data_IF_137865889866
#
_entry.id   IF_137865889866
#
_cell.length_a   1.000
_cell.length_b   1.000
_cell.length_c   1.000
_cell.angle_alpha   90.00
_cell.angle_beta   90.00
_cell.angle_gamma   90.00
#
_symmetry.space_group_name_H-M   'P 1'
#
loop_
_entity.id
_entity.type
_entity.pdbx_description
1 polymer ?
#
# COMPACT_ATOMS: atom_id res chain seq x y z
N UNK A 1 7.11 0.02 14.60
CA UNK A 1 7.66 -1.43 14.52
C UNK A 1 6.08 -2.26 15.41
N UNK A 2 5.79 -1.49 16.94
CA UNK A 2 5.28 -2.33 17.70
C UNK A 2 4.03 -2.89 17.49
N UNK A 3 3.08 -1.46 16.34
CA UNK A 3 1.78 -1.78 16.07
C UNK A 3 2.33 -3.12 14.96
N UNK A 4 3.51 -3.15 14.37
CA UNK A 4 3.53 -4.33 13.02
C UNK A 4 3.19 -5.61 13.68
N UNK A 5 3.89 -5.66 15.02
CA UNK A 5 3.85 -7.05 15.54
C UNK A 5 2.52 -6.92 16.40
N UNK A 6 1.99 -6.36 16.71
CA UNK A 6 0.92 -6.56 17.33
C UNK A 6 -0.44 -6.91 15.74
N UNK A 7 -0.12 -6.73 14.70
CA UNK A 7 -0.77 -6.72 13.74
C UNK A 7 -0.33 -8.76 13.42
N UNK A 8 1.01 -8.84 13.54
CA UNK A 8 1.08 -9.84 13.45
C UNK A 8 0.43 -11.40 14.35
N UNK A 9 0.71 -10.85 15.23
CA UNK A 9 -0.02 -11.94 16.54
C UNK A 9 -1.36 -11.49 16.41
N UNK A 10 -2.28 -11.02 16.26
CA UNK A 10 -4.06 -10.80 15.93
C UNK A 10 -3.59 -11.92 14.30
N UNK A 11 -2.63 -11.26 13.61
CA UNK A 11 -3.25 -12.16 12.41
C UNK A 11 -2.69 -14.35 12.59
N UNK A 12 -1.56 -14.32 12.98
CA UNK A 12 -1.31 -15.64 13.38
C UNK A 12 -2.65 -15.94 14.33
N UNK A 13 -2.84 -15.15 15.70
CA UNK A 13 -3.78 -16.37 16.36
C UNK A 13 -5.36 -16.52 15.37
N UNK A 14 -5.81 -15.57 14.90
CA UNK A 14 -6.71 -15.42 13.87
C UNK A 14 -6.52 -16.71 12.88
N UNK A 15 -5.57 -16.93 12.19
CA UNK A 15 -5.27 -18.43 11.75
C UNK A 15 -5.15 -19.68 12.32
N UNK A 16 -4.63 -19.59 13.69
CA UNK A 16 -4.08 -20.92 14.21
C UNK A 16 -5.92 -21.16 14.78
N UNK A 17 -6.64 -20.01 15.54
CA UNK A 17 -8.26 -20.09 15.46
C UNK A 17 -8.92 -21.03 14.08
N UNK A 18 -9.18 -20.24 13.24
CA UNK A 18 -9.21 -20.49 12.07
C UNK A 18 -8.77 -22.06 11.38
N UNK A 19 -7.67 -22.25 11.60
CA UNK A 19 -7.19 -23.59 11.88
C UNK A 19 -8.06 -24.74 12.57
N UNK A 20 -7.83 -24.51 13.77
CA UNK A 20 -8.19 -25.46 14.71
C UNK A 20 -9.98 -25.48 14.58
N UNK A 21 -10.29 -24.33 14.40
CA UNK A 21 -11.98 -24.36 13.85
C UNK A 21 -12.53 -25.36 12.33
N UNK A 22 -11.42 -25.27 11.40
CA UNK A 22 -11.86 -25.66 10.34
C UNK A 22 -11.47 -27.72 10.22
N UNK A 23 -10.70 -27.71 11.33
CA UNK A 23 -9.85 -28.35 11.39
C UNK A 23 -11.52 -30.03 12.33
N UNK A 24 -11.65 -28.44 13.10
CA UNK A 24 -12.62 -29.53 13.89
C UNK A 24 -13.83 -29.83 13.26
N UNK A 25 -14.59 -28.46 12.01
CA UNK A 25 -15.35 -28.93 11.71
C UNK A 25 -15.21 -30.48 10.45
N UNK A 26 -14.19 -30.42 9.99
CA UNK A 26 -13.68 -31.30 8.95
C UNK A 26 -13.86 -32.55 9.40
N UNK A 27 -14.38 -33.33 10.80
CA UNK A 27 -14.18 -34.28 11.52
C UNK A 27 -15.90 -34.35 11.77
N UNK A 28 -16.94 -33.11 11.80
CA UNK A 28 -18.31 -33.47 11.63
C UNK A 28 -18.85 -33.41 10.93
N UNK A 29 -18.55 -32.76 9.40
CA UNK A 29 -19.07 -32.95 8.05
C UNK A 29 -18.35 -33.73 7.45
N UNK A 30 -19.50 -34.24 6.33
CA UNK A 30 -19.74 -35.15 4.99
C UNK A 30 -18.15 -34.85 4.82
N UNK A 31 -17.46 -35.91 3.77
CA UNK A 31 -16.41 -35.90 3.12
C UNK A 31 -16.47 -34.76 1.83
N UNK A 32 -17.62 -34.94 1.36
CA UNK A 32 -17.72 -33.85 -0.22
C UNK A 32 -18.05 -32.27 0.49
N UNK A 33 -18.85 -32.11 1.49
CA UNK A 33 -18.74 -30.80 2.10
C UNK A 33 -17.57 -30.30 2.25
N UNK A 34 -16.60 -31.11 3.18
CA UNK A 34 -15.41 -30.60 3.60
C UNK A 34 -14.38 -30.17 2.21
N UNK A 35 -14.67 -30.86 1.29
CA UNK A 35 -14.12 -30.49 -0.25
C UNK A 35 -14.55 -29.68 -0.78
N UNK A 36 -15.63 -28.91 -0.78
CA UNK A 36 -16.39 -28.19 -1.36
C UNK A 36 -15.88 -26.81 -1.12
N UNK A 37 -15.81 -26.74 0.85
CA UNK A 37 -15.37 -25.77 1.48
C UNK A 37 -14.45 -25.39 1.44
N UNK A 38 -13.07 -26.62 1.05
CA UNK A 38 -11.72 -26.17 0.62
C UNK A 38 -11.21 -25.36 -1.00
N UNK A 39 -12.52 -26.04 -1.78
CA UNK A 39 -12.26 -25.56 -2.88
C UNK A 39 -12.78 -24.22 -3.27
N UNK A 40 -13.84 -23.54 -2.00
CA UNK A 40 -13.77 -22.51 -2.35
C UNK A 40 -13.16 -21.30 -1.20
N UNK A 41 -12.22 -21.95 -0.13
CA UNK A 41 -11.54 -21.06 0.43
C UNK A 41 -9.71 -21.31 -1.03
N UNK A 42 -9.71 -22.27 -1.61
CA UNK A 42 -9.04 -21.42 -2.68
C UNK A 42 -9.47 -21.14 -3.90
N UNK A 43 -10.89 -20.81 -4.00
CA UNK A 43 -11.49 -19.85 -4.88
C UNK A 43 -11.03 -18.19 -4.25
N UNK A 44 -11.30 -18.17 -3.16
CA UNK A 44 -11.24 -16.77 -2.67
C UNK A 44 -9.84 -16.50 -1.73
N UNK A 45 -9.23 -17.30 -2.09
CA UNK A 45 -7.45 -16.79 -2.12
C UNK A 45 -7.18 -16.43 -3.59
N UNK A 46 -7.51 -17.07 -4.28
CA UNK A 46 -7.21 -16.31 -6.31
C UNK A 46 -7.77 -14.96 -6.06
N UNK A 47 -8.95 -15.02 -5.87
CA UNK A 47 -9.71 -13.76 -5.73
C UNK A 47 -9.01 -12.59 -4.97
N UNK A 48 -9.06 -12.90 -3.77
CA UNK A 48 -7.92 -11.87 -2.85
C UNK A 48 -6.73 -11.38 -3.60
N UNK A 49 -6.36 -12.79 -4.13
CA UNK A 49 -4.43 -12.32 -4.66
C UNK A 49 -4.77 -11.09 -5.94
N UNK A 50 -5.56 -11.54 -6.45
CA UNK A 50 -6.00 -10.84 -7.60
C UNK A 50 -6.77 -9.43 -8.03
N UNK A 51 -7.58 -9.40 -6.69
CA UNK A 51 -8.06 -8.22 -7.08
C UNK A 51 -7.92 -7.04 -5.30
N UNK A 52 -7.71 -7.57 -4.45
CA UNK A 52 -7.49 -6.98 -3.40
C UNK A 52 -6.46 -6.82 -2.57
N UNK A 53 -5.28 -7.93 -3.35
CA UNK A 53 -3.96 -7.31 -2.94
C UNK A 53 -2.87 -6.43 -3.35
N UNK A 54 -2.38 -5.65 -1.77
CA UNK A 54 -2.30 -4.66 -2.38
C UNK A 54 -2.95 -3.10 -2.28
N UNK A 55 -4.29 -3.93 -1.85
CA UNK A 55 -5.26 -2.88 -1.99
C UNK A 55 -5.79 -1.58 -1.58
N UNK A 56 -5.33 -0.25 -1.89
CA UNK A 56 -5.62 0.06 -0.71
C UNK A 56 -7.08 0.93 -0.30
N UNK A 57 -7.80 0.48 -0.71
CA UNK A 57 -9.55 0.58 -0.69
C UNK A 57 -9.37 -0.06 0.73
N UNK A 58 -8.63 -0.90 1.05
CA UNK A 58 -9.19 -1.61 2.61
C UNK A 58 -8.77 -1.02 3.33
N UNK A 59 -8.67 0.57 3.64
CA UNK A 59 -7.84 1.54 4.66
C UNK A 59 -9.35 1.90 5.29
N UNK A 60 -10.37 1.88 4.31
CA UNK A 60 -11.82 2.43 4.61
C UNK A 60 -12.46 1.38 5.71
N UNK A 61 -12.46 0.05 5.87
CA UNK A 61 -12.74 -0.88 6.26
C UNK A 61 -12.07 -1.14 7.49
N UNK A 62 -9.96 -1.14 7.46
CA UNK A 62 -9.17 -1.16 8.18
C UNK A 62 -8.74 -0.53 8.73
N UNK A 63 -8.95 1.04 9.05
CA UNK A 63 -8.26 2.24 9.07
C UNK A 63 -7.43 1.87 10.25
N UNK A 64 -6.20 0.60 10.45
CA UNK A 64 -5.27 0.68 11.41
C UNK A 64 -4.07 1.38 10.70
N UNK A 65 -3.05 1.81 11.22
CA UNK A 65 -1.82 1.83 10.67
C UNK A 65 -0.96 0.84 10.44
N UNK A 66 -1.34 -0.37 10.87
CA UNK A 66 -0.67 -2.41 10.48
C UNK A 66 -1.19 -2.43 9.29
N UNK A 67 -2.44 -1.81 8.78
CA UNK A 67 -3.21 -2.23 7.42
C UNK A 67 -1.92 -2.94 6.38
N UNK A 68 -0.78 -2.79 6.56
CA UNK A 68 0.39 -3.61 5.81
C UNK A 68 0.22 -5.18 5.86
N UNK A 69 0.25 -5.23 7.30
CA UNK A 69 0.34 -6.75 7.57
C UNK A 69 -1.44 -7.44 8.22
N UNK A 70 -2.06 -6.24 9.07
CA UNK A 70 -3.82 -6.92 9.09
C UNK A 70 -4.57 -6.94 7.53
N UNK A 71 -4.06 -6.73 6.46
CA UNK A 71 -4.89 -6.26 5.53
C UNK A 71 -4.71 -8.07 4.29
N UNK A 72 -3.45 -8.72 5.07
CA UNK A 72 -2.93 -10.04 4.32
C UNK A 72 -3.65 -10.87 5.19
N UNK A 73 -4.95 -11.15 3.75
CA UNK A 73 -5.67 -12.48 4.52
C UNK A 73 -5.54 -13.57 4.00
N UNK A 74 -4.00 -13.72 3.04
CA UNK A 74 -3.38 -15.22 3.30
C UNK A 74 -3.43 -15.63 4.49
N UNK A 75 -2.59 -15.53 5.65
CA UNK A 75 -2.50 -16.21 6.68
C UNK A 75 -3.68 -16.93 6.99
N UNK A 76 -4.75 -15.95 7.45
CA UNK A 76 -5.97 -16.66 7.87
C UNK A 76 -6.64 -18.07 6.78
N UNK A 77 -6.56 -17.30 5.47
CA UNK A 77 -7.12 -18.14 4.54
C UNK A 77 -6.81 -19.55 3.97
N UNK A 78 -4.71 -19.38 4.40
CA UNK A 78 -4.40 -20.92 4.72
C UNK A 78 -4.73 -22.09 5.60
N UNK A 79 -4.74 -20.91 7.17
CA UNK A 79 -5.22 -21.53 8.11
C UNK A 79 -6.39 -22.30 8.16
N UNK A 80 -7.79 -21.95 7.83
CA UNK A 80 -8.64 -22.57 6.95
C UNK A 80 -8.39 -23.81 5.92
N UNK A 81 -8.05 -23.36 4.68
CA UNK A 81 -7.54 -24.50 3.82
C UNK A 81 -6.72 -25.66 4.36
N UNK A 82 -5.73 -25.54 5.28
CA UNK A 82 -4.56 -26.73 6.29
C UNK A 82 -5.93 -26.95 6.42
N UNK A 83 -7.10 -26.82 7.69
CA UNK A 83 -7.48 -27.38 8.26
C UNK A 83 -8.79 -28.19 7.90
N UNK A 84 -9.27 -27.99 6.44
CA UNK A 84 -10.03 -28.75 5.67
C UNK A 84 -9.58 -29.81 5.17
N UNK A 85 -8.09 -29.35 4.49
CA UNK A 85 -7.47 -30.70 3.72
C UNK A 85 -6.70 -31.36 4.88
N UNK A 86 -6.62 -31.36 6.15
CA UNK A 86 -5.81 -32.08 7.01
C UNK A 86 -6.74 -33.66 7.00
N UNK A 87 -7.83 -33.82 6.96
CA UNK A 87 -8.43 -35.12 7.04
C UNK A 87 -8.12 -36.12 6.00
N UNK A 88 -8.23 -35.01 4.24
CA UNK A 88 -7.43 -35.17 3.19
C UNK A 88 -5.71 -36.42 2.84
N UNK A 89 -5.44 -35.72 3.22
CA UNK A 89 -3.75 -35.57 3.57
C UNK A 89 -3.60 -37.77 4.25
N UNK A 90 -3.80 -38.39 3.03
CA UNK A 90 -3.35 -40.03 3.50
C UNK A 90 -1.99 -40.03 4.03
N UNK A 91 -2.12 -40.85 5.43
CA UNK A 91 -0.48 -41.78 5.79
C UNK A 91 -0.32 -41.24 7.51
N UNK A 92 0.74 -41.03 7.71
CA UNK A 92 0.91 -40.79 9.34
C UNK A 92 0.67 -39.34 9.25
N UNK A 93 0.93 -38.70 10.57
CA UNK A 93 0.90 -37.50 10.85
C UNK A 93 2.27 -36.47 10.42
N UNK A 94 3.16 -36.79 10.28
CA UNK A 94 4.66 -36.57 9.93
C UNK A 94 4.06 -35.62 8.16
N UNK A 95 3.57 -36.39 7.41
CA UNK A 95 3.43 -36.05 5.71
C UNK A 95 2.25 -35.29 6.22
N UNK A 96 1.16 -34.73 7.39
CA UNK A 96 0.28 -34.07 7.14
C UNK A 96 0.75 -32.58 7.90
N UNK A 97 1.61 -32.88 8.97
CA UNK A 97 2.08 -31.86 9.47
C UNK A 97 3.10 -30.59 8.24
N UNK A 98 4.32 -31.67 7.49
CA UNK A 98 4.40 -30.90 6.62
C UNK A 98 4.05 -30.16 5.65
N UNK A 99 3.30 -31.09 5.15
CA UNK A 99 2.18 -30.46 3.67
C UNK A 99 1.22 -28.92 4.73
N UNK A 100 0.73 -28.68 5.98
CA UNK A 100 0.27 -27.88 6.48
C UNK A 100 1.43 -26.28 7.17
N UNK A 101 2.38 -27.16 7.25
CA UNK A 101 3.51 -26.55 7.93
C UNK A 101 3.73 -25.64 6.71
N UNK A 102 4.33 -26.29 5.50
CA UNK A 102 4.66 -25.65 4.24
C UNK A 102 4.05 -24.49 3.88
N UNK A 103 2.29 -24.73 3.81
CA UNK A 103 1.51 -23.75 3.83
C UNK A 103 1.23 -22.64 4.33
N UNK A 104 1.54 -22.95 5.83
CA UNK A 104 1.84 -21.65 7.00
C UNK A 104 3.08 -20.71 7.19
N UNK A 105 4.22 -21.50 6.57
CA UNK A 105 5.42 -20.89 6.56
C UNK A 105 5.60 -20.12 4.98
N UNK A 106 4.99 -20.28 3.98
CA UNK A 106 4.26 -19.57 3.37
C UNK A 106 3.67 -18.69 3.18
N UNK A 107 2.35 -18.82 4.06
CA UNK A 107 1.70 -17.65 4.49
C UNK A 107 2.36 -16.20 5.06
N UNK A 108 2.58 -17.29 6.30
CA UNK A 108 3.52 -16.25 7.47
C UNK A 108 4.81 -15.61 6.46
N UNK A 109 5.45 -16.47 5.71
CA UNK A 109 6.53 -15.59 5.00
C UNK A 109 6.00 -14.20 4.02
N UNK A 110 4.72 -14.58 3.58
CA UNK A 110 4.07 -13.08 2.76
C UNK A 110 3.61 -12.06 3.73
N UNK A 111 3.30 -12.55 4.76
CA UNK A 111 2.89 -11.35 5.99
C UNK A 111 3.73 -10.75 6.47
N UNK A 112 5.21 -11.01 6.61
CA UNK A 112 6.50 -10.42 7.12
C UNK A 112 7.05 -9.62 5.81
N UNK A 113 7.31 -10.61 4.94
CA UNK A 113 7.74 -10.00 3.86
C UNK A 113 7.89 -8.18 3.77
N UNK A 114 6.71 -7.65 3.82
CA UNK A 114 6.80 -6.28 3.62
C UNK A 114 7.70 -5.23 4.84
N UNK A 115 7.97 -6.29 5.88
CA UNK A 115 9.29 -5.76 6.88
C UNK A 115 10.18 -6.06 6.75
N UNK A 116 10.52 -6.50 6.13
CA UNK A 116 11.92 -7.54 5.49
C UNK A 116 13.05 -6.52 4.88
N UNK A 117 14.23 -6.49 4.79
CA UNK A 117 15.03 -5.02 4.61
C UNK A 117 15.09 -4.16 5.16
N UNK A 118 15.80 -3.10 5.01
CA UNK A 118 16.34 -2.16 5.91
C UNK A 118 15.65 -0.68 4.71
N UNK A 119 15.28 0.41 5.06
CA UNK A 119 15.31 1.09 4.77
C UNK A 119 16.22 2.10 3.85
N UNK A 120 16.27 2.63 2.76
CA UNK A 120 17.36 3.86 2.27
C UNK A 120 18.42 4.33 2.71
N UNK A 121 19.27 4.39 2.43
CA UNK A 121 19.75 5.83 3.39
C UNK A 121 19.86 7.07 2.69
N UNK A 122 18.90 7.98 3.57
CA UNK A 122 18.56 8.78 2.70
C UNK A 122 19.00 10.27 3.51
N UNK A 123 19.28 11.14 2.57
CA UNK A 123 20.28 13.02 2.52
C UNK A 123 19.36 13.96 3.42
N UNK A 124 18.01 13.59 3.44
CA UNK A 124 16.93 14.69 4.26
C UNK A 124 17.20 16.28 3.40
N UNK A 125 17.82 15.71 2.24
CA UNK A 125 17.77 17.06 1.30
C UNK A 125 16.20 17.86 0.95
N UNK A 126 16.67 19.53 1.03
CA UNK A 126 15.44 20.11 1.10
C UNK A 126 15.73 20.80 -0.02
N UNK A 127 14.97 21.27 -0.92
CA UNK A 127 15.32 22.33 -1.84
C UNK A 127 15.09 23.98 -1.15
N UNK A 128 15.11 25.31 -2.14
CA UNK A 128 15.24 26.72 -1.67
C UNK A 128 13.20 26.90 -1.33
N UNK A 129 12.52 25.77 -1.90
CA UNK A 129 10.59 25.98 -2.41
C UNK A 129 10.28 25.05 -0.97
N UNK A 130 10.98 24.77 -0.16
CA UNK A 130 10.77 23.34 0.97
C UNK A 130 10.38 22.61 0.88
N UNK A 131 10.16 21.90 -0.68
CA UNK A 131 10.44 21.03 -0.93
C UNK A 131 11.12 19.79 -0.27
N UNK A 132 10.72 18.43 0.08
CA UNK A 132 11.84 17.79 0.17
C UNK A 132 12.22 17.14 -1.17
N UNK A 133 13.85 16.97 -1.47
CA UNK A 133 14.06 16.32 -2.34
C UNK A 133 14.30 14.69 -1.94
N UNK A 134 14.13 13.68 -3.30
CA UNK A 134 14.68 12.40 -3.15
C UNK A 134 15.67 12.21 -3.01
N UNK A 135 15.83 11.96 -2.33
CA UNK A 135 18.17 11.34 -2.56
C UNK A 135 18.58 10.09 -3.31
N UNK A 136 17.58 9.36 -3.13
CA UNK A 136 17.52 8.10 -3.75
C UNK A 136 16.20 7.93 -5.21
N UNK A 137 16.29 6.17 -5.65
CA UNK A 137 15.61 6.17 -6.87
C UNK A 137 13.59 5.53 -6.43
N UNK A 138 14.19 5.12 -4.88
CA UNK A 138 13.09 4.38 -4.03
C UNK A 138 12.02 5.27 -3.34
N UNK A 139 12.65 7.01 -3.04
CA UNK A 139 12.16 7.33 -2.32
C UNK A 139 10.80 8.80 -2.38
N UNK A 140 10.68 8.38 -4.02
CA UNK A 140 9.41 9.73 -4.44
C UNK A 140 8.12 9.61 -3.19
N UNK A 141 8.06 8.82 -2.73
CA UNK A 141 6.66 9.03 -2.33
C UNK A 141 7.28 9.02 -0.78
N UNK A 142 8.65 8.70 0.02
CA UNK A 142 8.83 9.46 1.21
C UNK A 142 8.88 10.65 1.43
N UNK A 143 9.53 11.20 0.12
CA UNK A 143 10.09 12.45 0.14
C UNK A 143 8.73 13.39 0.00
N UNK A 144 7.89 12.61 -0.65
CA UNK A 144 6.55 13.39 -1.04
C UNK A 144 5.40 13.70 0.76
N UNK A 145 5.53 12.64 1.14
CA UNK A 145 4.98 12.19 2.65
C UNK A 145 5.64 13.39 3.44
N UNK A 146 7.20 13.69 3.54
CA UNK A 146 8.03 14.70 4.57
C UNK A 146 7.51 15.89 4.01
N UNK A 147 7.40 16.20 2.45
CA UNK A 147 6.53 17.31 2.33
C UNK A 147 5.34 17.26 2.47
N UNK A 148 4.13 17.03 2.36
CA UNK A 148 2.91 17.32 2.62
C UNK A 148 2.95 17.48 4.33
N UNK A 149 3.56 16.32 5.55
CA UNK A 149 3.41 16.92 6.43
C UNK A 149 4.05 18.18 7.14
N UNK A 150 5.16 18.26 6.41
CA UNK A 150 6.02 20.04 6.58
C UNK A 150 4.60 20.62 6.32
N UNK A 151 4.04 20.92 5.16
CA UNK A 151 2.95 21.61 4.61
C UNK A 151 1.74 21.90 5.82
N UNK A 152 1.97 20.76 6.97
CA UNK A 152 0.77 20.19 8.01
C UNK A 152 1.27 21.36 9.44
N UNK A 153 2.59 21.45 9.38
CA UNK A 153 3.22 21.91 10.68
C UNK A 153 3.70 20.68 11.06
N UNK A 154 4.01 19.33 10.70
CA UNK A 154 4.42 18.43 11.17
C UNK A 154 5.59 17.97 10.14
N UNK A 155 6.39 18.30 11.36
CA UNK A 155 8.12 17.91 11.21
C UNK A 155 8.73 16.64 10.56
N UNK A 156 9.38 16.40 9.81
CA UNK A 156 9.36 15.07 9.03
C UNK A 156 10.59 14.75 8.03
N UNK A 157 11.27 14.13 7.90
CA UNK A 157 12.88 13.93 7.36
C UNK A 157 11.92 12.64 5.80
N UNK A 158 13.07 12.46 4.91
CA UNK A 158 12.88 11.70 3.91
C UNK A 158 13.53 10.50 4.43
N UNK A 159 14.31 10.00 5.51
CA UNK A 159 14.80 9.09 6.10
C UNK A 159 13.65 8.28 6.94
N UNK A 160 12.79 9.50 8.28
CA UNK A 160 12.10 8.86 9.01
C UNK A 160 10.93 8.46 7.96
N UNK A 161 10.46 9.37 7.19
CA UNK A 161 9.74 8.48 6.24
C UNK A 161 9.86 7.57 5.66
N UNK A 162 10.84 7.20 5.07
CA UNK A 162 11.36 5.88 4.00
C UNK A 162 11.52 4.58 5.37
N UNK A 163 11.85 5.06 6.06
CA UNK A 163 11.52 3.85 7.46
C UNK A 163 9.97 3.66 8.11
N UNK A 164 9.41 4.98 8.17
CA UNK A 164 7.80 4.94 8.91
C UNK A 164 7.05 4.52 7.72
N UNK A 165 6.93 4.11 6.21
CA UNK A 165 6.74 3.64 4.61
C UNK A 165 6.75 2.53 4.09
N UNK A 166 7.66 1.97 5.23
CA UNK A 166 8.81 0.68 4.73
C UNK A 166 9.15 0.86 3.16
N UNK A 167 10.03 1.61 3.15
CA UNK A 167 9.95 1.78 1.97
C UNK A 167 11.63 1.23 1.41
N UNK A 168 11.67 -0.03 0.54
CA UNK A 168 12.79 -0.55 0.15
C UNK A 168 12.91 -0.67 -1.22
N UNK A 169 12.58 -1.04 -2.01
CA UNK A 169 12.80 -0.90 -3.52
C UNK A 169 11.60 -0.09 -4.14
N UNK A 170 11.44 0.73 -3.62
CA UNK A 170 10.15 1.38 -3.81
C UNK A 170 9.25 1.61 -2.49
N UNK A 171 7.71 2.56 -2.66
CA UNK A 171 6.89 2.49 -1.31
C UNK A 171 5.53 2.17 -1.88
N UNK A 172 5.01 1.07 -0.94
CA UNK A 172 3.42 0.99 -1.53
C UNK A 172 2.51 1.91 -0.74
N UNK A 173 1.30 1.81 -1.48
CA UNK A 173 -0.01 2.67 -1.11
C UNK A 173 -0.23 2.49 0.57
N UNK A 174 0.32 0.96 1.17
CA UNK A 174 -0.35 0.78 2.46
C UNK A 174 0.55 1.34 3.70
N UNK A 175 1.95 1.15 3.07
CA UNK A 175 3.03 1.35 3.59
C UNK A 175 3.04 2.98 3.43
N UNK A 176 2.75 4.11 2.67
CA UNK A 176 2.63 5.64 2.61
C UNK A 176 1.53 5.47 3.23
N UNK A 177 0.21 4.89 3.80
CA UNK A 177 -0.71 5.13 4.86
C UNK A 177 -0.32 4.88 5.73
N UNK A 178 0.47 3.62 5.80
CA UNK A 178 1.20 3.28 7.64
C UNK A 178 1.94 4.47 8.36
N UNK A 179 2.77 5.41 7.19
CA UNK A 179 3.93 6.08 7.94
C UNK A 179 2.95 7.24 7.73
N UNK A 180 1.91 7.94 7.52
CA UNK A 180 1.29 8.96 7.50
C UNK A 180 0.15 9.09 8.72
N UNK A 181 -0.40 7.60 9.12
CA UNK A 181 -0.89 7.32 10.56
C UNK A 181 0.03 7.83 11.16
N UNK A 182 1.27 6.87 11.51
CA UNK A 182 2.08 7.03 12.50
C UNK A 182 2.49 8.43 12.65
N UNK A 183 2.98 9.28 11.60
CA UNK A 183 3.39 10.29 11.81
C UNK A 183 2.72 11.53 12.79
N UNK A 184 1.13 11.09 11.85
CA UNK A 184 0.11 11.93 12.79
C UNK A 184 -0.33 11.63 13.69
N UNK A 185 0.04 10.53 14.70
CA UNK A 185 -0.50 10.48 15.76
C UNK A 185 -0.52 11.52 16.68
N UNK A 186 -1.96 11.38 17.56
CA UNK A 186 -1.40 12.51 18.62
C UNK A 186 -1.54 14.31 17.95
N UNK A 187 -1.89 14.46 16.47
CA UNK A 187 -1.90 15.57 16.40
C UNK A 187 -3.45 15.73 15.46
N UNK A 188 -3.87 16.73 15.25
CA UNK A 188 -5.04 17.14 14.78
C UNK A 188 -5.77 16.51 13.59
N UNK A 189 -4.38 15.54 12.82
CA UNK A 189 -4.68 15.16 11.37
C UNK A 189 -5.03 13.62 11.58
N UNK A 190 -5.79 13.22 10.24
CA UNK A 190 -5.81 11.97 10.22
C UNK A 190 -5.59 11.78 8.98
N UNK A 191 -5.14 10.57 8.10
CA UNK A 191 -4.99 10.33 6.57
C UNK A 191 -6.25 9.40 6.11
N UNK A 192 -6.74 10.05 4.94
CA UNK A 192 -7.74 9.84 4.15
C UNK A 192 -6.51 9.09 2.63
N UNK A 193 -7.17 8.27 2.29
CA UNK A 193 -7.26 7.40 0.98
C UNK A 193 -7.72 7.55 0.03
N UNK A 194 -8.08 8.38 -1.04
CA UNK A 194 -8.54 8.58 -1.93
C UNK A 194 -8.45 8.03 -3.49
N UNK A 195 -9.53 7.09 -3.82
CA UNK A 195 -9.62 6.61 -5.40
C UNK A 195 -10.68 7.87 -5.78
N UNK A 196 -10.24 8.40 -6.68
CA UNK A 196 -11.23 9.12 -7.52
C UNK A 196 -10.60 9.49 -9.15
N UNK A 197 -11.12 10.00 -9.90
CA UNK A 197 -10.90 10.81 -11.21
C UNK A 197 -10.28 12.13 -11.43
N UNK A 198 -9.37 12.07 -12.22
CA UNK A 198 -8.96 13.78 -12.51
C UNK A 198 -9.94 14.89 -12.14
N UNK A 199 -11.28 14.36 -12.93
CA UNK A 199 -12.80 15.18 -12.80
C UNK A 199 -13.07 15.38 -11.33
N UNK A 200 -12.42 15.01 -10.85
CA UNK A 200 -12.86 14.67 -8.87
C UNK A 200 -11.54 16.02 -8.53
N UNK A 201 -10.81 15.64 -8.85
CA UNK A 201 -9.53 16.24 -7.95
C UNK A 201 -9.91 17.73 -8.85
N UNK A 202 -10.79 17.92 -9.82
CA UNK A 202 -10.56 18.98 -10.73
C UNK A 202 -11.91 20.19 -9.63
N UNK A 203 -12.46 19.15 -8.73
CA UNK A 203 -13.59 19.91 -7.92
C UNK A 203 -13.30 19.79 -6.46
N UNK A 204 -12.46 19.06 -6.29
CA UNK A 204 -11.86 18.26 -4.66
C UNK A 204 -11.42 19.51 -3.87
N UNK A 205 -12.10 20.02 -2.77
CA UNK A 205 -11.80 20.85 -1.74
C UNK A 205 -10.67 19.85 -0.61
N UNK A 206 -9.48 20.09 -0.56
CA UNK A 206 -8.44 19.21 0.41
C UNK A 206 -7.05 19.48 -0.47
N UNK A 207 -6.29 20.56 -1.15
CA UNK A 207 -4.89 20.11 -1.39
C UNK A 207 -4.40 20.21 -0.13
N UNK A 208 -2.95 20.11 0.52
CA UNK A 208 -2.38 19.85 -0.36
C UNK A 208 -2.50 17.97 -0.61
N UNK A 209 -2.17 17.33 -1.25
CA UNK A 209 -2.14 16.07 -1.66
C UNK A 209 -1.15 15.05 -2.35
N UNK A 210 -0.87 13.62 -1.94
CA UNK A 210 -0.06 12.92 -2.75
C UNK A 210 -0.94 12.23 -4.27
N UNK A 211 -0.26 12.22 -5.30
CA UNK A 211 -1.27 11.64 -6.15
C UNK A 211 0.33 10.63 -6.66
N UNK A 212 -0.50 9.25 -6.99
CA UNK A 212 0.26 8.24 -7.76
C UNK A 212 -0.35 8.59 -9.36
N UNK A 213 0.77 9.02 -10.02
CA UNK A 213 0.59 9.38 -11.46
C UNK A 213 2.27 8.58 -12.07
N UNK A 214 2.65 8.15 -13.35
CA UNK A 214 2.87 7.43 -14.26
C UNK A 214 2.32 7.42 -15.31
N UNK A 215 2.69 7.10 -16.68
CA UNK A 215 2.48 6.53 -17.81
C UNK A 215 1.95 5.59 -17.70
N UNK A 216 0.14 5.83 -18.44
CA UNK A 216 -0.52 4.51 -19.11
C UNK A 216 -0.17 3.99 -19.85
N UNK A 217 -0.92 2.59 -20.19
CA UNK A 217 -0.49 1.97 -21.00
C UNK A 217 -1.09 2.72 -22.58
N UNK A 218 -1.99 3.45 -22.10
CA UNK A 218 -2.48 4.06 -23.66
C UNK A 218 -2.04 5.27 -24.26
N UNK A 219 -1.61 6.07 -23.53
CA UNK A 219 -0.59 7.24 -23.72
C UNK A 219 0.27 6.57 -24.26
N UNK A 220 0.62 5.66 -24.37
CA UNK A 220 2.04 5.05 -25.03
C UNK A 220 1.69 5.40 -27.08
N UNK A 221 0.38 5.43 -27.67
CA UNK A 221 -0.12 5.44 -28.97
C UNK A 221 0.31 7.13 -29.47
N UNK A 222 0.23 8.18 -28.73
CA UNK A 222 0.01 9.17 -29.00
C UNK A 222 1.00 10.38 -28.64
N UNK A 223 1.80 10.14 -27.69
CA UNK A 223 2.80 11.18 -27.19
C UNK A 223 4.24 10.64 -26.44
N UNK A 224 4.42 9.54 -26.55
CA UNK A 224 5.27 9.01 -26.06
C UNK A 224 6.77 9.98 -26.16
N UNK A 225 7.02 10.72 -27.34
CA UNK A 225 8.03 11.46 -27.55
C UNK A 225 8.44 12.96 -26.12
N UNK A 226 7.12 13.18 -26.10
CA UNK A 226 7.04 14.43 -25.21
C UNK A 226 7.57 14.37 -23.57
N UNK A 227 6.57 13.38 -23.31
CA UNK A 227 6.66 12.66 -21.57
C UNK A 227 8.05 11.96 -21.38
N UNK A 228 8.73 11.45 -22.99
CA UNK A 228 9.95 10.98 -22.36
C UNK A 228 11.10 11.92 -22.60
N UNK A 229 11.06 13.28 -22.43
CA UNK A 229 12.29 14.17 -23.06
C UNK A 229 11.96 15.10 -21.19
N UNK A 230 10.86 14.81 -20.49
CA UNK A 230 10.41 14.76 -19.34
C UNK A 230 11.11 13.97 -18.52
N UNK A 231 11.82 12.43 -18.60
CA UNK A 231 12.19 11.53 -18.04
C UNK A 231 11.19 10.14 -17.64
N UNK A 232 9.67 10.51 -18.07
CA UNK A 232 8.89 9.56 -17.48
C UNK A 232 9.42 8.34 -18.62
N UNK A 233 8.89 7.05 -17.89
CA UNK A 233 9.07 5.73 -18.82
C UNK A 233 7.56 4.99 -18.29
N UNK A 234 7.20 4.43 -19.76
CA UNK A 234 6.16 3.64 -19.35
C UNK A 234 6.13 2.51 -18.52
N UNK A 235 4.99 2.04 -17.61
CA UNK A 235 4.77 1.41 -16.16
C UNK A 235 5.97 1.87 -15.21
N UNK A 236 6.69 2.86 -15.28
CA UNK A 236 7.36 3.51 -14.02
C UNK A 236 6.01 4.34 -13.43
N UNK A 237 5.52 4.15 -11.92
CA UNK A 237 5.13 4.61 -10.89
C UNK A 237 5.68 5.95 -10.29
N UNK A 238 5.15 7.04 -9.70
CA UNK A 238 6.06 7.97 -9.46
C UNK A 238 4.87 8.46 -8.38
N UNK A 239 5.56 9.48 -7.39
CA UNK A 239 4.72 9.83 -6.27
C UNK A 239 5.20 11.36 -6.28
N UNK A 240 4.29 12.18 -6.50
CA UNK A 240 4.14 13.97 -6.85
C UNK A 240 3.07 14.09 -5.47
N UNK A 241 3.29 15.64 -5.63
CA UNK A 241 2.08 16.53 -4.70
C UNK A 241 1.90 17.78 -4.97
N UNK A 242 0.53 17.25 -5.25
CA UNK A 242 -0.30 18.35 -5.70
C UNK A 242 -0.62 19.39 -4.47
N UNK A 243 -0.03 20.69 -4.88
CA UNK A 243 -0.20 22.59 -3.65
C UNK A 243 -1.30 22.57 -3.80
N UNK A 244 -1.75 23.24 -4.97
CA UNK A 244 -3.04 24.31 -5.33
C UNK A 244 -3.13 24.17 -6.46
N UNK A 245 -4.76 24.66 -6.70
CA UNK A 245 -5.07 24.43 -8.02
C UNK A 245 -4.43 26.71 -8.37
N UNK A 246 -4.14 26.96 -9.53
CA UNK A 246 -3.82 27.71 -10.23
C UNK A 246 -5.17 29.05 -10.46
N UNK A 247 -4.85 30.19 -10.40
CA UNK A 247 -6.21 30.54 -10.91
C UNK A 247 -6.39 30.60 -12.32
N UNK A 248 -5.37 29.79 -12.83
CA UNK A 248 -5.60 29.92 -14.56
C UNK A 248 -5.75 28.58 -14.81
N UNK A 249 -5.94 27.41 -13.97
CA UNK A 249 -6.56 26.47 -14.19
C UNK A 249 -5.55 25.13 -13.83
N UNK A 250 -4.22 25.72 -13.81
CA UNK A 250 -3.19 24.83 -13.95
C UNK A 250 -3.04 24.24 -12.25
N UNK A 251 -2.02 22.91 -12.77
CA UNK A 251 -2.27 22.57 -11.02
C UNK A 251 -0.50 22.43 -10.75
N UNK A 252 -0.43 23.35 -9.37
CA UNK A 252 0.92 23.36 -9.08
C UNK A 252 1.28 21.65 -8.18
N UNK A 253 2.41 21.11 -8.73
CA UNK A 253 2.58 19.89 -9.09
C UNK A 253 4.38 19.99 -7.99
N UNK A 254 4.81 20.01 -6.76
CA UNK A 254 5.94 19.51 -6.59
C UNK A 254 6.34 18.35 -6.52
N UNK A 255 7.66 17.80 -7.33
CA UNK A 255 7.93 16.66 -7.45
C UNK A 255 9.28 16.53 -7.13
N UNK A 256 8.94 15.20 -5.82
CA UNK A 256 10.44 15.43 -5.43
C UNK A 256 12.23 14.84 -5.92
N UNK A 257 11.83 14.70 -7.25
CA UNK A 257 12.94 14.38 -7.97
C UNK A 257 14.04 15.73 -8.65
N UNK A 258 15.10 15.24 -7.81
CA UNK A 258 16.18 16.20 -8.04
C UNK A 258 16.29 16.94 -8.98
N UNK A 259 16.19 18.55 -8.87
CA UNK A 259 16.27 19.15 -10.59
C UNK A 259 14.60 19.77 -10.65
N UNK A 260 13.54 19.38 -10.30
CA UNK A 260 12.40 19.69 -10.91
C UNK A 260 11.68 20.75 -9.61
N UNK A 261 11.32 20.28 -8.76
CA UNK A 261 10.90 21.14 -7.65
C UNK A 261 9.35 21.48 -7.68
N UNK A 262 9.02 22.66 -7.83
CA UNK A 262 7.80 22.82 -8.36
C UNK A 262 7.57 23.29 -9.71
N UNK A 263 6.52 22.73 -10.51
CA UNK A 263 5.71 22.34 -11.80
C UNK A 263 4.32 22.84 -11.93
N UNK A 264 3.86 23.44 -13.50
CA UNK A 264 2.78 24.01 -13.12
C UNK A 264 2.07 22.67 -14.39
N UNK A 265 1.29 21.55 -13.99
CA UNK A 265 0.87 20.58 -15.18
C UNK A 265 -0.37 21.24 -15.52
N UNK A 266 -1.12 21.08 -16.31
CA UNK A 266 -2.19 21.09 -17.42
C UNK A 266 -2.98 20.30 -17.19
N UNK A 267 -4.60 20.30 -17.27
CA UNK A 267 -5.55 19.36 -17.44
C UNK A 267 -5.16 18.08 -18.01
N UNK A 268 -4.89 18.22 -19.41
CA UNK A 268 -4.28 17.12 -20.32
C UNK A 268 -2.86 16.30 -19.37
N UNK A 269 -2.15 16.83 -18.88
CA UNK A 269 -0.93 15.92 -18.45
C UNK A 269 -1.54 16.03 -17.31
N UNK A 270 -2.36 15.89 -16.23
CA UNK A 270 -3.18 15.51 -14.92
C UNK A 270 -4.21 14.11 -16.00
N UNK A 271 -4.32 14.67 -16.72
CA UNK A 271 -5.47 13.25 -17.37
C UNK A 271 -4.93 12.24 -17.50
N UNK A 272 -3.49 12.21 -18.36
CA UNK A 272 -2.75 11.33 -18.93
C UNK A 272 -1.87 10.58 -17.81
N UNK A 273 -1.44 11.06 -16.41
CA UNK A 273 -0.25 10.83 -15.57
C UNK A 273 -1.20 10.41 -14.81
N UNK A 274 -2.23 10.84 -14.51
CA UNK A 274 -2.71 10.76 -12.71
C UNK A 274 -3.41 8.95 -13.19
N UNK A 275 -3.09 7.79 -12.06
CA UNK A 275 -3.10 6.77 -11.53
C UNK A 275 -4.68 6.78 -10.76
N UNK A 276 -5.29 7.47 -10.46
CA UNK A 276 -6.33 7.62 -10.22
C UNK A 276 -6.62 7.07 -8.19
N UNK A 277 -5.62 7.38 -7.80
CA UNK A 277 -5.02 7.14 -5.82
C UNK A 277 -4.41 8.08 -5.86
N UNK A 278 -4.93 9.00 -4.66
CA UNK A 278 -4.40 10.17 -3.77
C UNK A 278 -4.42 9.88 -2.63
N UNK A 279 -3.66 10.56 -1.44
CA UNK A 279 -3.13 10.64 -0.10
C UNK A 279 -3.41 12.20 0.12
N UNK A 280 -4.51 12.47 1.03
CA UNK A 280 -4.30 13.47 1.77
C UNK A 280 -4.61 13.30 3.13
N UNK A 281 -4.57 14.65 4.23
CA UNK A 281 -4.40 14.79 5.61
C UNK A 281 -5.79 15.59 5.68
N UNK A 282 -6.49 14.84 6.51
CA UNK A 282 -7.82 15.85 6.76
C UNK A 282 -8.21 16.10 8.20
N UNK A 283 -8.36 17.00 8.97
CA UNK A 283 -9.14 17.28 10.34
C UNK A 283 -9.36 16.03 10.81
N UNK A 284 -9.05 15.54 12.15
CA UNK A 284 -9.77 14.99 12.99
C UNK A 284 -11.47 15.03 13.18
N UNK A 285 -12.34 14.46 13.27
CA UNK A 285 -13.89 15.09 13.61
C UNK A 285 -14.06 15.09 15.50
#
# INVERSE_FOLDING_TARGET
MADLYVGLVVLGGLSIALFAGSLWCSYRISQLLSDLLAMLVVALMFFYIRHLWYDVRLTRILPFSNLVVIGNWLPPLAGLLAGFAWRRIYGRIFRKTICTSALAIAAGYAAVLPMLGEAPECRNDWNFEGICVQTTKHTCTAASAATLLRLHGIDATESEMAELCLTREGTTWMGLYRGLKQKTRGTRWDVEVIECQTSDIKVARGVPMILSVGLGPEVLKRDERRYAEWGWRPGQGHSVLLLSRGALGGYRIADPTPGYGIETWNSDDLDDLFQGTAVRLIERP
#
